data_IF_517954899050
#
_entry.id   IF_517954899050
#
_cell.length_a   1.000
_cell.length_b   1.000
_cell.length_c   1.000
_cell.angle_alpha   90.00
_cell.angle_beta   90.00
_cell.angle_gamma   90.00
#
_symmetry.space_group_name_H-M   'P 1'
#
loop_
_entity.id
_entity.type
_entity.pdbx_description
1 polymer ?
#
# COMPACT_ATOMS: atom_id res chain seq x y z
N UNK A 1 14.88 6.80 -4.83
CA UNK A 1 14.40 5.99 -5.74
C UNK A 1 12.74 6.18 -5.63
N UNK A 2 12.02 6.56 -6.03
CA UNK A 2 10.49 6.47 -6.01
C UNK A 2 9.84 5.70 -6.32
N UNK A 3 8.68 5.10 -5.63
CA UNK A 3 7.43 4.07 -5.66
C UNK A 3 6.47 4.54 -5.79
N UNK A 4 5.90 4.10 -6.92
CA UNK A 4 4.03 4.80 -6.73
C UNK A 4 3.31 3.66 -7.20
N UNK A 5 2.56 3.43 -6.46
CA UNK A 5 1.67 2.57 -5.83
C UNK A 5 -0.03 2.94 -6.94
N UNK A 6 -0.45 3.34 -7.51
CA UNK A 6 -1.30 4.08 -8.27
C UNK A 6 -3.17 4.07 -7.53
N UNK A 7 -3.05 2.31 -6.90
CA UNK A 7 -4.25 2.34 -6.56
C UNK A 7 -4.18 1.99 -4.82
N UNK A 8 -4.46 2.09 -3.70
CA UNK A 8 -4.03 1.52 -2.87
C UNK A 8 -5.28 2.31 -1.76
N UNK A 9 -5.35 1.15 -1.02
CA UNK A 9 -6.32 1.66 0.57
C UNK A 9 -5.50 1.86 1.74
N UNK A 10 -5.85 2.54 2.50
CA UNK A 10 -4.75 3.18 3.22
C UNK A 10 -5.50 2.51 5.16
N UNK A 11 -4.75 2.37 5.91
CA UNK A 11 -5.12 2.31 6.96
C UNK A 11 -4.60 3.21 8.11
N UNK A 12 -5.39 4.46 8.34
CA UNK A 12 -4.33 5.63 9.29
C UNK A 12 -5.01 5.22 10.88
N UNK A 13 -5.78 4.67 10.33
CA UNK A 13 -6.97 4.25 11.68
C UNK A 13 -7.62 3.16 11.88
N UNK A 14 -7.73 2.81 13.25
CA UNK A 14 -8.99 1.32 13.00
C UNK A 14 -10.29 2.43 13.56
N UNK A 15 -10.67 3.19 13.47
CA UNK A 15 -12.02 4.27 13.92
C UNK A 15 -12.01 5.21 12.97
N UNK A 16 -11.34 5.12 11.36
CA UNK A 16 -11.83 5.72 10.66
C UNK A 16 -11.69 5.38 9.56
N UNK A 17 -12.57 5.57 8.85
CA UNK A 17 -12.20 5.24 6.96
C UNK A 17 -11.15 5.05 6.27
N UNK A 18 -11.04 4.08 5.47
CA UNK A 18 -9.27 4.32 4.82
C UNK A 18 -9.57 4.93 3.76
N UNK A 19 -8.56 5.18 3.39
CA UNK A 19 -8.70 6.61 2.71
C UNK A 19 -7.85 5.48 1.09
N UNK A 20 -8.54 5.73 -0.07
CA UNK A 20 -8.35 5.18 -0.97
C UNK A 20 -7.88 6.34 -1.56
N UNK A 21 -6.23 6.09 -2.52
CA UNK A 21 -5.42 6.74 -3.74
C UNK A 21 -4.06 6.05 -3.79
N UNK A 22 -4.01 6.89 -4.58
CA UNK A 22 -2.03 6.73 -4.81
C UNK A 22 -1.49 7.07 -3.68
N UNK A 23 0.00 5.98 -3.57
CA UNK A 23 1.01 6.04 -2.48
C UNK A 23 2.18 6.59 -3.07
N UNK A 24 3.16 7.24 -3.19
CA UNK A 24 3.86 7.66 -3.32
C UNK A 24 5.19 7.28 -1.94
N UNK A 25 6.30 7.33 -2.17
CA UNK A 25 7.73 7.04 -1.21
C UNK A 25 8.60 6.88 -1.86
N UNK A 26 9.45 7.70 -0.87
CA UNK A 26 10.88 6.86 -1.34
C UNK A 26 11.63 6.35 -0.63
N UNK A 27 12.40 5.19 -1.91
CA UNK A 27 13.42 4.10 -1.04
C UNK A 27 14.06 4.35 -0.31
N UNK A 28 14.92 3.78 0.70
CA UNK A 28 14.29 2.74 1.71
C UNK A 28 13.02 3.27 2.31
N UNK A 29 12.10 2.25 2.46
CA UNK A 29 11.11 2.99 3.48
C UNK A 29 11.24 2.58 4.94
N UNK A 30 11.22 3.44 5.78
CA UNK A 30 11.16 3.58 7.14
C UNK A 30 10.78 4.12 7.86
N UNK A 31 10.40 4.10 9.04
CA UNK A 31 9.82 4.35 10.19
C UNK A 31 9.43 5.98 9.95
N UNK A 32 10.17 6.93 9.17
CA UNK A 32 10.11 7.95 8.93
C UNK A 32 9.97 8.59 7.91
N UNK A 33 10.31 7.97 6.73
CA UNK A 33 10.47 8.11 5.47
C UNK A 33 8.66 8.56 5.23
N UNK A 34 8.79 9.68 4.54
CA UNK A 34 7.83 10.74 4.63
C UNK A 34 6.90 10.17 3.07
N UNK A 35 5.53 9.11 3.34
CA UNK A 35 4.80 8.75 2.44
C UNK A 35 3.67 9.44 2.39
N UNK A 36 3.30 10.05 0.77
CA UNK A 36 2.10 11.05 0.31
C UNK A 36 1.40 9.89 -0.13
N UNK A 37 -0.15 10.54 0.15
CA UNK A 37 -1.52 9.67 -0.17
C UNK A 37 -2.06 10.92 -0.87
N UNK A 38 -2.18 10.43 -2.26
CA UNK A 38 -3.03 11.05 -3.34
C UNK A 38 -4.31 10.75 -3.87
N UNK A 39 -5.34 11.64 -3.42
CA UNK A 39 -6.66 11.22 -3.96
C UNK A 39 -7.28 12.05 -4.55
N UNK A 40 -7.90 11.97 -5.15
CA UNK A 40 -8.66 13.01 -6.26
C UNK A 40 -8.82 14.52 -5.95
N UNK A 41 -9.22 14.21 -4.59
CA UNK A 41 -9.81 15.77 -3.99
C UNK A 41 -8.69 16.43 -3.18
N UNK A 42 -7.70 15.50 -2.57
CA UNK A 42 -6.78 15.92 -1.55
C UNK A 42 -5.60 15.44 -1.76
N UNK A 43 -4.38 15.78 -0.80
CA UNK A 43 -2.92 15.12 -0.71
C UNK A 43 -2.48 15.23 0.33
N UNK A 44 -2.24 14.13 0.96
CA UNK A 44 -1.96 14.49 2.25
C UNK A 44 -0.37 13.09 2.74
N UNK A 45 0.27 14.00 3.53
CA UNK A 45 1.62 13.54 3.59
C UNK A 45 1.57 12.70 5.38
N UNK A 46 2.10 11.80 5.52
CA UNK A 46 1.99 11.25 6.75
C UNK A 46 3.54 10.09 6.98
N UNK A 47 4.02 10.03 7.96
CA UNK A 47 5.61 9.04 8.05
C UNK A 47 4.49 7.97 8.22
N UNK A 48 5.76 6.77 7.58
CA UNK A 48 5.21 5.00 7.12
C UNK A 48 5.13 4.79 8.68
N UNK A 49 5.55 4.91 9.63
CA UNK A 49 5.06 4.73 10.92
C UNK A 49 3.93 5.40 11.46
N UNK A 50 2.51 6.12 10.51
CA UNK A 50 1.45 6.03 10.89
C UNK A 50 0.78 5.09 9.86
N UNK A 51 0.98 4.78 8.97
CA UNK A 51 0.28 3.65 8.63
C UNK A 51 -0.23 3.00 9.21
N UNK A 52 -0.72 1.86 9.71
CA UNK A 52 -1.70 0.89 10.19
C UNK A 52 -1.62 0.02 9.35
N UNK A 53 -1.94 0.38 8.41
CA UNK A 53 -1.92 -0.95 6.92
C UNK A 53 -2.58 -0.31 5.58
N UNK A 54 -1.58 -0.51 4.72
CA UNK A 54 -1.86 0.14 3.43
C UNK A 54 -1.85 -1.13 2.65
N UNK A 55 -2.68 -1.47 1.23
CA UNK A 55 -3.26 -2.72 0.82
C UNK A 55 -3.24 -2.02 -0.35
N UNK A 56 -2.43 -2.90 -1.41
CA UNK A 56 -2.57 -2.06 -3.09
C UNK A 56 -2.26 -3.52 -4.02
N UNK A 57 -3.17 -3.24 -4.91
CA UNK A 57 -3.01 -5.07 -6.34
C UNK A 57 -1.44 -4.48 -7.10
N UNK A 58 -1.15 -4.97 -6.46
CA UNK A 58 0.29 -5.66 -7.51
C UNK A 58 0.03 -6.06 -8.80
N UNK A 59 -0.73 -6.98 -9.23
CA UNK A 59 -1.16 -7.40 -10.39
C UNK A 59 -2.66 -8.13 -10.20
N UNK A 60 -3.07 -8.91 -11.01
CA UNK A 60 -4.43 -9.40 -11.57
C UNK A 60 -5.13 -10.35 -10.18
N UNK A 61 -4.33 -10.84 -9.61
CA UNK A 61 -4.09 -12.14 -8.64
C UNK A 61 -3.46 -11.52 -8.00
N UNK A 62 -2.29 -10.88 -7.07
CA UNK A 62 -1.57 -10.12 -6.54
C UNK A 62 -1.75 -9.11 -5.32
N UNK A 63 -1.54 -9.13 -4.05
CA UNK A 63 -1.79 -7.64 -3.34
C UNK A 63 -0.76 -7.66 -3.03
N UNK A 64 0.06 -6.31 -2.69
CA UNK A 64 1.14 -5.82 -1.78
C UNK A 64 0.10 -5.16 -0.34
N UNK A 65 1.22 -5.14 0.57
CA UNK A 65 0.97 -4.33 1.41
C UNK A 65 2.17 -3.80 2.10
N UNK A 66 2.16 -2.89 3.18
CA UNK A 66 2.32 -1.54 3.68
C UNK A 66 2.17 -2.05 5.27
N UNK A 67 2.82 -2.48 5.75
CA UNK A 67 2.45 -2.99 7.48
C UNK A 67 3.67 -2.63 8.31
N UNK A 68 3.60 -2.25 9.41
CA UNK A 68 4.69 -1.51 10.16
C UNK A 68 5.85 -0.90 9.52
N UNK A 69 5.52 0.05 8.19
CA UNK A 69 6.68 0.71 8.11
C UNK A 69 7.48 -0.28 7.28
N UNK A 70 7.02 -1.44 6.49
CA UNK A 70 7.47 -2.44 5.86
C UNK A 70 6.91 -2.67 4.60
N UNK A 71 7.52 -2.99 3.15
CA UNK A 71 6.73 -3.01 2.24
C UNK A 71 6.64 -4.84 2.19
N UNK A 72 5.54 -5.56 1.76
CA UNK A 72 5.52 -7.14 1.60
C UNK A 72 4.77 -7.22 0.64
N UNK A 73 5.37 -8.07 -0.51
CA UNK A 73 5.10 -8.60 -1.87
C UNK A 73 5.30 -9.79 -1.74
N UNK A 74 5.41 -10.39 -2.95
CA UNK A 74 5.25 -11.82 -3.15
C UNK A 74 6.75 -12.81 -3.61
N UNK A 75 7.68 -12.07 -2.62
CA UNK A 75 8.70 -12.22 -2.60
C UNK A 75 9.26 -12.39 -0.81
N UNK A 76 8.81 -12.12 -0.19
CA UNK A 76 9.19 -11.68 1.37
C UNK A 76 7.85 -13.07 2.08
N UNK A 77 8.52 -13.71 2.45
CA UNK A 77 7.87 -14.33 3.91
C UNK A 77 6.49 -15.27 3.18
N UNK A 78 6.06 -16.46 2.73
CA UNK A 78 5.37 -16.74 1.68
C UNK A 78 4.15 -16.99 2.65
N UNK A 79 4.26 -17.91 3.76
CA UNK A 79 2.80 -17.18 4.54
C UNK A 79 1.93 -16.61 4.77
N UNK A 80 2.03 -15.74 5.84
CA UNK A 80 1.99 -14.50 5.98
C UNK A 80 1.08 -13.94 4.73
N UNK A 81 1.62 -13.66 4.60
CA UNK A 81 1.39 -13.43 2.95
C UNK A 81 0.15 -13.66 2.16
N UNK A 82 0.28 -15.37 2.01
CA UNK A 82 -0.62 -15.94 0.94
C UNK A 82 -1.51 -15.49 2.04
N UNK A 83 -1.74 -15.75 3.14
CA UNK A 83 -3.25 -15.70 4.13
C UNK A 83 -3.99 -14.52 4.01
N UNK A 84 -2.73 -12.92 4.19
CA UNK A 84 -3.62 -11.82 3.73
C UNK A 84 -3.65 -11.98 2.07
N UNK A 85 -2.94 -12.17 1.06
CA UNK A 85 -3.41 -11.79 -0.18
C UNK A 85 -4.69 -12.78 -0.57
N UNK A 86 -4.90 -13.94 0.06
CA UNK A 86 -6.25 -14.59 0.08
C UNK A 86 -7.54 -14.01 0.80
N UNK A 87 -7.37 -13.07 2.03
CA UNK A 87 -8.53 -12.49 2.20
C UNK A 87 -8.23 -11.07 1.48
N UNK A 88 -7.99 -10.68 1.21
CA UNK A 88 -7.78 -9.19 0.42
C UNK A 88 -8.55 -9.70 -0.68
N UNK A 89 -7.85 -10.71 -1.30
CA UNK A 89 -8.70 -11.04 -2.74
C UNK A 89 -10.09 -11.02 -2.42
N UNK A 90 -10.57 -11.92 -1.66
CA UNK A 90 -12.28 -12.09 -1.53
C UNK A 90 -13.00 -10.67 -1.62
N UNK A 91 -12.05 -9.77 -0.19
CA UNK A 91 -12.80 -8.25 -0.23
C UNK A 91 -12.74 -7.39 -1.23
N UNK A 92 -11.44 -7.17 -1.68
CA UNK A 92 -11.17 -6.05 -2.68
C UNK A 92 -10.84 -6.71 -4.10
N UNK A 93 -10.92 -7.15 -4.36
CA UNK A 93 -10.29 -7.86 -5.59
C UNK A 93 -10.99 -7.02 -6.94
N UNK A 94 -12.29 -6.50 -6.39
CA UNK A 94 -13.07 -5.87 -7.89
C UNK A 94 -12.82 -4.55 -7.54
N UNK A 95 -12.38 -3.89 -6.31
CA UNK A 95 -12.18 -2.71 -5.64
C UNK A 95 -10.68 -2.26 -6.35
N UNK A 96 -9.92 -2.87 -5.88
CA UNK A 96 -8.50 -2.20 -6.67
C UNK A 96 -8.35 -2.53 -7.98
N UNK A 97 -7.37 -1.17 -8.77
CA UNK A 97 -6.94 -1.57 -9.95
C UNK A 97 -5.61 -1.82 -9.64
N UNK A 98 -4.91 -2.96 -10.41
CA UNK A 98 -3.41 -3.04 -10.27
C UNK A 98 -2.31 -2.03 -10.78
N UNK A 99 -1.43 -1.63 -10.68
CA UNK A 99 -0.76 -0.41 -10.27
C UNK A 99 0.39 0.37 -9.57
N UNK A 100 1.73 -0.69 -9.45
CA UNK A 100 2.65 -0.99 -8.51
C UNK A 100 3.54 -0.57 -10.09
N UNK A 101 4.49 0.76 -9.80
CA UNK A 101 5.87 1.10 -10.71
C UNK A 101 6.55 1.46 -9.82
N UNK A 102 8.24 0.85 -10.12
CA UNK A 102 9.54 1.21 -9.55
C UNK A 102 9.32 2.30 -10.48
N UNK A 103 9.61 4.08 -10.30
CA UNK A 103 9.87 4.70 -11.35
C UNK A 103 11.41 4.63 -11.43
N UNK A 104 12.15 4.20 -11.75
CA UNK A 104 13.82 4.46 -12.02
C UNK A 104 14.02 5.83 -13.07
N UNK A 105 14.70 6.57 -12.28
CA UNK A 105 15.37 7.74 -13.05
C UNK A 105 16.14 7.62 -14.64
#
# INVERSE_FOLDING_TARGET
MTVVLRDAMTFLSKDIDPIVGAISYEKPLSADTPVTIKTDSKTVTVAAKQIKLSMFKLDNKLFGFIFKSTLYHSGDSKEDFSKWNQGTKQMLGRELKPGFLEVRP
#
